data_IF_918169815559
#
_entry.id   IF_918169815559
#
_cell.length_a   1.000
_cell.length_b   1.000
_cell.length_c   1.000
_cell.angle_alpha   90.00
_cell.angle_beta   90.00
_cell.angle_gamma   90.00
#
_symmetry.space_group_name_H-M   'P 1'
#
loop_
_entity.id
_entity.type
_entity.pdbx_description
1 polymer ?
#
# COMPACT_ATOMS: atom_id res chain seq x y z
N UNK A 1 8.66 -15.27 6.60
CA UNK A 1 8.49 -13.82 5.89
C UNK A 1 7.23 -13.88 5.52
N UNK A 2 6.94 -14.65 4.02
CA UNK A 2 5.46 -13.89 2.77
C UNK A 2 4.14 -14.47 3.76
N UNK A 3 4.74 -15.56 4.49
CA UNK A 3 3.54 -16.48 5.47
C UNK A 3 3.25 -15.58 6.83
N UNK A 4 4.57 -14.95 6.84
CA UNK A 4 3.99 -13.80 8.04
C UNK A 4 3.02 -12.88 8.27
N UNK A 5 3.76 -12.09 7.32
CA UNK A 5 3.04 -10.64 6.61
C UNK A 5 1.37 -11.16 6.18
N UNK A 6 0.99 -12.14 5.92
CA UNK A 6 -0.03 -12.70 5.23
C UNK A 6 -1.18 -13.24 6.16
N UNK A 7 -0.23 -13.13 7.67
CA UNK A 7 -1.02 -13.78 9.15
C UNK A 7 -1.41 -12.65 10.05
N UNK A 8 -0.69 -11.54 9.99
CA UNK A 8 -0.87 -10.70 11.06
C UNK A 8 -2.50 -10.12 10.68
N UNK A 9 -3.16 -9.31 12.05
CA UNK A 9 -4.45 -9.01 11.58
C UNK A 9 -4.65 -7.87 10.60
N UNK A 10 -3.60 -6.43 10.68
CA UNK A 10 -3.42 -5.61 9.99
C UNK A 10 -2.38 -5.09 9.26
N UNK A 11 -2.27 -5.38 8.11
CA UNK A 11 -0.90 -4.87 7.82
C UNK A 11 -0.75 -3.58 6.58
N UNK A 12 -0.07 -2.83 6.88
CA UNK A 12 0.16 -1.52 5.74
C UNK A 12 1.73 -1.52 5.75
N UNK A 13 1.54 -1.51 4.16
CA UNK A 13 2.57 -1.11 3.49
C UNK A 13 2.67 0.28 2.88
N UNK A 14 4.21 0.98 3.44
CA UNK A 14 4.56 2.49 3.45
C UNK A 14 5.46 2.10 2.04
N UNK A 15 5.48 3.60 1.39
CA UNK A 15 6.08 4.03 0.50
C UNK A 15 5.89 3.60 -0.57
N UNK A 16 4.82 3.02 -1.52
CA UNK A 16 4.01 2.08 -2.09
C UNK A 16 4.79 3.24 -3.48
N UNK A 17 5.24 2.92 -4.84
CA UNK A 17 5.28 3.67 -5.56
C UNK A 17 6.43 4.74 -5.57
N UNK A 18 7.17 4.79 -4.77
CA UNK A 18 8.57 5.44 -4.43
C UNK A 18 9.64 5.79 -5.04
N UNK A 19 9.94 4.09 -5.62
CA UNK A 19 11.42 3.42 -5.80
C UNK A 19 10.77 2.39 -6.33
N UNK A 20 9.59 2.01 -7.04
CA UNK A 20 9.09 0.40 -7.36
C UNK A 20 10.29 0.37 -8.49
N UNK A 21 11.28 -0.32 -8.89
CA UNK A 21 11.89 -0.45 -9.98
C UNK A 21 12.32 -1.85 -10.07
N UNK A 22 11.92 -2.80 -9.25
CA UNK A 22 11.90 -4.29 -10.08
C UNK A 22 10.80 -5.33 -9.81
N UNK A 23 10.71 -5.91 -10.72
CA UNK A 23 9.53 -6.73 -10.82
C UNK A 23 9.21 -7.70 -10.32
N UNK A 24 9.96 -7.81 -9.11
CA UNK A 24 10.60 -8.98 -7.91
C UNK A 24 9.32 -8.27 -6.77
N UNK A 25 9.15 -6.64 -7.00
CA UNK A 25 8.80 -5.94 -5.37
C UNK A 25 7.14 -6.16 -6.30
N UNK A 26 6.42 -6.18 -7.29
CA UNK A 26 5.73 -6.16 -7.99
C UNK A 26 4.69 -7.40 -7.84
N UNK A 27 5.63 -8.86 -8.12
CA UNK A 27 5.27 -9.89 -8.07
C UNK A 27 4.79 -10.08 -6.30
N UNK A 28 5.41 -9.58 -5.21
CA UNK A 28 5.34 -9.70 -3.85
C UNK A 28 4.45 -9.15 -3.28
N UNK A 29 4.20 -8.02 -3.55
CA UNK A 29 2.90 -6.88 -3.56
C UNK A 29 1.71 -8.00 -3.91
N UNK A 30 1.29 -8.05 -5.07
CA UNK A 30 0.67 -9.16 -5.74
C UNK A 30 0.57 -10.26 -4.92
N UNK A 31 1.39 -11.06 -4.39
CA UNK A 31 1.48 -12.57 -3.70
C UNK A 31 0.73 -11.95 -2.28
N UNK A 32 1.01 -10.78 -1.43
CA UNK A 32 0.49 -10.85 -0.35
C UNK A 32 -0.99 -9.88 -0.26
N UNK A 33 -1.09 -8.99 -1.15
CA UNK A 33 -2.82 -8.46 -1.52
C UNK A 33 -3.58 -9.76 -1.78
N UNK A 34 -3.19 -10.95 -2.74
CA UNK A 34 -4.22 -12.28 -2.96
C UNK A 34 -4.48 -13.14 -1.90
N UNK A 35 -2.93 -13.11 -1.21
CA UNK A 35 -3.35 -14.09 -0.13
C UNK A 35 -4.21 -13.54 1.60
N UNK A 36 -4.16 -12.38 1.65
CA UNK A 36 -4.94 -11.70 2.71
C UNK A 36 -6.45 -11.44 2.16
N UNK A 37 -6.56 -10.66 0.82
CA UNK A 37 -7.91 -10.52 0.30
C UNK A 37 -8.89 -11.50 0.11
N UNK A 38 -8.24 -12.89 -0.27
CA UNK A 38 -8.60 -14.46 -0.23
C UNK A 38 -9.22 -15.23 1.25
N UNK A 39 -8.50 -14.49 2.49
CA UNK A 39 -8.21 -14.71 3.87
C UNK A 39 -8.98 -13.43 4.14
N UNK A 40 -9.53 -12.45 3.78
CA UNK A 40 -10.47 -11.35 4.65
C UNK A 40 -9.76 -10.57 5.47
N UNK A 41 -8.67 -10.85 5.39
CA UNK A 41 -7.82 -10.01 6.29
C UNK A 41 -7.88 -8.29 5.64
N UNK A 42 -7.70 -7.52 6.32
CA UNK A 42 -7.49 -5.97 5.96
C UNK A 42 -5.99 -5.74 5.68
N UNK A 43 -5.65 -4.98 4.48
CA UNK A 43 -4.41 -4.39 4.11
C UNK A 43 -4.76 -3.22 3.64
N UNK A 44 -3.58 -1.79 4.40
CA UNK A 44 -4.00 -0.47 4.12
C UNK A 44 -2.50 -0.42 2.94
N UNK A 45 -2.31 0.40 1.62
CA UNK A 45 -1.44 1.16 1.12
C UNK A 45 -1.22 2.58 1.65
N UNK A 46 0.01 2.83 1.63
CA UNK A 46 0.33 4.51 1.88
C UNK A 46 1.20 4.77 0.29
N UNK A 47 0.41 5.74 -0.31
CA UNK A 47 1.25 5.89 -1.51
C UNK A 47 1.31 7.19 -1.66
N UNK A 48 2.19 7.89 -2.12
CA UNK A 48 2.51 9.58 -3.05
C UNK A 48 2.19 9.41 -4.26
N UNK A 49 1.49 8.37 -4.95
CA UNK A 49 0.50 8.29 -6.45
C UNK A 49 -0.80 8.46 -5.73
N UNK A 50 -1.45 8.89 -7.25
CA UNK A 50 -2.95 9.24 -7.16
C UNK A 50 -3.78 7.60 -7.37
N UNK A 51 -5.02 7.27 -7.47
CA UNK A 51 -5.41 5.90 -8.21
C UNK A 51 -5.15 5.74 -9.86
N UNK A 52 -4.65 6.57 -10.60
CA UNK A 52 -4.16 6.09 -12.05
C UNK A 52 -2.71 5.53 -11.95
N UNK A 53 -1.78 6.37 -11.13
CA UNK A 53 -0.50 6.27 -10.78
C UNK A 53 -0.99 4.26 -10.41
N UNK A 54 -1.29 4.13 -9.16
CA UNK A 54 -1.61 2.68 -8.42
C UNK A 54 -2.31 2.22 -9.61
N UNK A 55 -3.28 2.25 -10.42
CA UNK A 55 -3.56 1.86 -11.37
C UNK A 55 -2.49 0.98 -12.34
N UNK A 56 -1.73 1.84 -12.52
CA UNK A 56 -0.63 1.46 -14.17
C UNK A 56 0.81 0.89 -12.88
N UNK A 57 1.01 1.25 -11.82
CA UNK A 57 1.98 0.57 -11.12
C UNK A 57 1.42 -1.06 -10.61
N UNK A 58 0.35 -1.38 -9.91
CA UNK A 58 -0.06 -2.73 -9.30
C UNK A 58 -0.91 -3.21 -10.05
N UNK A 59 -1.32 -2.57 -10.95
CA UNK A 59 -2.51 -3.51 -12.12
C UNK A 59 -3.79 -2.95 -11.53
N UNK A 60 -4.81 -3.41 -12.52
CA UNK A 60 -6.15 -3.18 -12.12
C UNK A 60 -6.83 -4.85 -10.94
N UNK A 61 -5.90 -6.06 -11.70
CA UNK A 61 -6.18 -6.79 -10.27
C UNK A 61 -6.11 -7.00 -8.97
N UNK A 62 -5.14 -5.84 -8.69
CA UNK A 62 -4.94 -5.63 -7.41
C UNK A 62 -5.96 -5.04 -7.08
N UNK A 63 -5.78 -3.67 -7.66
CA UNK A 63 -6.52 -2.49 -7.05
C UNK A 63 -7.90 -2.80 -6.86
N UNK A 64 -8.16 -3.48 -7.28
CA UNK A 64 -9.77 -4.64 -7.69
C UNK A 64 -9.65 -5.09 -6.43
N UNK A 65 -8.83 -6.17 -5.74
CA UNK A 65 -8.73 -6.58 -4.75
C UNK A 65 -8.70 -5.70 -3.19
N UNK A 66 -8.06 -4.74 -3.35
CA UNK A 66 -8.07 -3.96 -2.70
C UNK A 66 -9.13 -3.37 -2.45
N UNK A 67 -10.93 -2.80 -3.05
CA UNK A 67 -11.88 -2.05 -3.29
C UNK A 67 -12.80 -3.07 -3.05
N UNK A 68 -12.33 -4.08 -2.42
CA UNK A 68 -13.04 -5.57 -2.28
C UNK A 68 -14.12 -5.12 -0.60
N UNK A 69 -15.72 -5.24 -0.66
CA UNK A 69 -16.31 -5.13 0.77
C UNK A 69 -15.83 -3.41 0.98
N UNK A 70 -16.05 -3.24 2.54
CA UNK A 70 -15.93 -1.74 3.08
C UNK A 70 -14.56 -0.73 2.55
N UNK A 71 -14.08 -1.13 1.35
CA UNK A 71 -12.74 -0.33 1.08
C UNK A 71 -12.54 1.19 1.21
N UNK A 72 -11.50 1.81 2.18
CA UNK A 72 -11.62 3.23 2.37
C UNK A 72 -10.14 3.62 1.69
N UNK A 73 -10.46 4.68 0.14
CA UNK A 73 -9.50 5.86 -0.28
C UNK A 73 -9.78 7.17 0.53
N UNK A 74 -8.46 7.14 0.66
CA UNK A 74 -8.35 8.97 1.80
C UNK A 74 -7.14 9.10 0.95
N UNK A 75 -7.86 10.81 0.52
CA UNK A 75 -6.08 11.59 -0.05
C UNK A 75 -6.33 12.64 0.52
N UNK A 76 -5.11 12.72 0.63
CA UNK A 76 -4.01 13.40 1.39
C UNK A 76 -3.61 14.78 0.49
N UNK A 77 -4.14 15.92 0.79
CA UNK A 77 -4.29 17.12 0.20
C UNK A 77 -2.91 18.50 0.80
N UNK A 78 -2.77 18.30 1.82
CA UNK A 78 -1.93 18.65 2.60
C UNK A 78 -0.64 18.95 2.17
N UNK A 79 0.67 19.98 2.43
CA UNK A 79 1.84 20.12 2.38
C UNK A 79 2.84 18.98 3.34
N UNK A 80 3.89 18.82 3.36
CA UNK A 80 4.85 18.40 3.83
C UNK A 80 5.09 18.88 5.31
N UNK A 81 5.02 18.37 6.11
CA UNK A 81 4.68 18.55 7.44
C UNK A 81 6.04 18.90 7.89
N UNK A 82 7.15 18.22 7.42
CA UNK A 82 8.48 18.11 8.08
C UNK A 82 9.01 19.91 7.80
N UNK A 83 8.81 21.20 7.22
CA UNK A 83 8.62 21.80 7.46
C UNK A 83 8.47 22.92 8.81
N UNK A 84 7.83 22.24 9.20
CA UNK A 84 7.20 22.85 10.72
C UNK A 84 7.87 22.16 11.70
N UNK A 85 8.79 21.23 11.81
CA UNK A 85 9.19 20.32 12.67
C UNK A 85 10.55 21.37 13.04
N UNK A 86 10.83 22.04 14.21
CA UNK A 86 11.94 22.63 14.51
C UNK A 86 13.20 21.40 15.22
N UNK A 87 14.25 21.21 14.84
CA UNK A 87 15.07 20.41 15.19
C UNK A 87 15.12 19.70 16.23
N UNK A 88 14.66 19.68 17.53
CA UNK A 88 14.77 18.79 18.85
C UNK A 88 13.90 17.90 19.07
N UNK A 89 14.00 16.96 17.94
CA UNK A 89 13.07 15.76 18.40
C UNK A 89 13.87 14.76 17.45
N UNK A 90 14.94 14.56 17.47
CA UNK A 90 15.92 13.52 17.21
C UNK A 90 16.82 13.30 18.45
#
# INVERSE_FOLDING_TARGET
>A
MLQELSTVDLLVIDEIGMQIESRYEKVTINQIVDRRSSSKRPTGMLSNLDMNGMNTLLGERVMDRMRLGDSLWVIFNWGSYRSRIKGNEY
#
